data_IF_183475693140
#
_entry.id   IF_183475693140
#
_cell.length_a   1.000
_cell.length_b   1.000
_cell.length_c   1.000
_cell.angle_alpha   90.00
_cell.angle_beta   90.00
_cell.angle_gamma   90.00
#
_symmetry.space_group_name_H-M   'P 1'
#
loop_
_entity.id
_entity.type
_entity.pdbx_description
1 polymer ?
#
# COMPACT_ATOMS: atom_id res chain seq x y z
N UNK A 1 -5.59 22.83 7.17
CA UNK A 1 -4.82 21.92 7.09
C UNK A 1 -4.87 21.00 6.18
N UNK A 2 -4.28 20.23 4.98
CA UNK A 2 -4.60 19.22 4.52
C UNK A 2 -3.60 18.12 4.47
N UNK A 3 -3.47 17.11 4.38
CA UNK A 3 -2.11 15.60 4.75
C UNK A 3 -1.92 16.04 2.46
N UNK A 4 -0.33 16.14 2.08
CA UNK A 4 -0.33 16.38 0.78
C UNK A 4 -0.19 14.84 0.38
N UNK A 5 1.42 14.44 0.81
CA UNK A 5 1.87 12.81 0.34
C UNK A 5 2.32 12.30 1.70
N UNK A 6 2.82 10.96 1.46
CA UNK A 6 3.53 10.12 2.35
C UNK A 6 4.74 10.66 1.58
N UNK A 7 6.29 10.35 2.10
CA UNK A 7 7.56 10.48 1.56
C UNK A 7 8.29 9.15 2.13
N UNK A 8 9.07 8.40 0.66
CA UNK A 8 9.81 6.90 1.06
C UNK A 8 11.02 7.36 0.70
N UNK A 9 11.92 7.33 1.74
CA UNK A 9 13.40 7.16 0.59
C UNK A 9 13.55 5.83 0.20
N UNK A 10 14.16 6.11 -0.81
CA UNK A 10 14.45 4.73 -1.78
C UNK A 10 16.19 4.35 -2.28
N UNK A 11 16.53 3.55 -2.05
CA UNK A 11 17.80 2.67 -2.21
C UNK A 11 18.32 3.55 -3.67
N UNK A 12 17.77 2.31 -4.76
CA UNK A 12 17.71 2.77 -6.09
C UNK A 12 16.55 3.40 -6.56
N UNK A 13 16.91 4.74 -7.14
CA UNK A 13 15.44 5.53 -7.85
C UNK A 13 14.79 4.73 -8.72
N UNK A 14 16.01 4.30 -9.98
CA UNK A 14 15.56 3.51 -11.24
C UNK A 14 14.89 2.32 -10.84
N UNK A 15 15.27 1.48 -9.98
CA UNK A 15 14.26 0.30 -9.82
C UNK A 15 12.91 0.52 -8.84
N UNK A 16 13.11 1.59 -8.21
CA UNK A 16 11.85 1.86 -7.43
C UNK A 16 11.20 2.21 -8.48
N UNK A 17 11.73 3.33 -9.44
CA UNK A 17 10.63 3.65 -10.24
C UNK A 17 9.76 2.97 -11.38
N UNK A 18 11.03 1.56 -11.34
CA UNK A 18 10.18 0.75 -12.12
C UNK A 18 9.35 0.29 -11.27
N UNK A 19 9.37 -0.33 -10.66
CA UNK A 19 7.93 -0.97 -9.17
C UNK A 19 7.04 -0.22 -9.29
N UNK A 20 6.97 1.08 -8.89
CA UNK A 20 6.00 1.91 -8.77
C UNK A 20 5.09 2.07 -10.08
N UNK A 21 5.70 2.29 -11.24
CA UNK A 21 5.33 1.91 -12.54
C UNK A 21 4.65 0.84 -12.80
N UNK A 22 5.03 -0.51 -12.40
CA UNK A 22 4.38 -1.77 -12.81
C UNK A 22 3.08 -1.73 -11.95
N UNK A 23 2.86 -1.25 -10.63
CA UNK A 23 1.84 -0.76 -10.01
C UNK A 23 0.77 0.21 -10.30
N UNK A 24 1.09 0.51 -11.06
CA UNK A 24 0.17 1.70 -11.72
C UNK A 24 0.79 3.39 -11.60
N UNK A 25 1.50 3.38 -10.25
CA UNK A 25 1.72 4.81 -10.37
C UNK A 25 2.65 5.37 -11.71
N UNK A 26 2.16 6.95 -11.76
CA UNK A 26 2.76 7.89 -12.99
C UNK A 26 3.99 9.24 -12.44
N UNK A 27 4.72 8.88 -12.78
CA UNK A 27 6.26 10.33 -12.33
C UNK A 27 5.23 11.58 -13.00
N UNK A 28 5.01 12.25 -11.40
CA UNK A 28 4.52 13.60 -11.93
C UNK A 28 5.59 14.69 -12.33
N UNK A 29 6.73 14.74 -11.17
CA UNK A 29 7.75 15.86 -11.40
C UNK A 29 8.69 14.93 -11.06
N UNK A 30 9.73 15.84 -10.86
CA UNK A 30 11.20 15.26 -9.98
C UNK A 30 11.68 17.10 -9.35
N UNK A 31 12.42 16.95 -9.01
CA UNK A 31 13.55 18.11 -8.39
C UNK A 31 14.45 17.74 -7.55
N UNK A 32 15.44 18.53 -8.53
CA UNK A 32 16.97 17.75 -7.88
C UNK A 32 17.54 19.19 -6.74
N UNK A 33 18.00 18.98 -5.61
CA UNK A 33 18.30 19.59 -4.38
C UNK A 33 19.59 20.13 -4.39
N UNK A 34 20.45 19.45 -5.35
CA UNK A 34 21.95 19.15 -4.94
C UNK A 34 22.05 18.16 -4.63
N UNK A 35 23.99 17.98 -4.41
CA UNK A 35 24.50 16.85 -3.72
C UNK A 35 24.11 15.11 -3.97
N UNK A 36 23.46 15.13 -5.23
CA UNK A 36 22.90 13.81 -5.66
C UNK A 36 21.36 13.42 -4.96
N UNK A 37 20.69 14.85 -4.10
CA UNK A 37 19.38 14.18 -3.60
C UNK A 37 18.23 14.71 -4.52
N UNK A 38 17.58 13.70 -5.00
CA UNK A 38 16.19 13.98 -5.65
C UNK A 38 14.99 13.48 -4.83
N UNK A 39 14.34 14.27 -5.24
CA UNK A 39 12.72 14.07 -5.08
C UNK A 39 12.15 13.62 -6.15
N UNK A 40 11.10 12.93 -6.23
CA UNK A 40 9.88 12.31 -7.37
C UNK A 40 9.02 12.10 -7.03
N UNK A 41 8.05 12.89 -7.66
CA UNK A 41 6.68 12.79 -6.96
C UNK A 41 6.01 12.14 -8.18
N UNK A 42 4.74 11.20 -7.54
CA UNK A 42 4.39 9.77 -8.03
C UNK A 42 2.47 10.06 -7.51
N UNK A 43 1.72 9.79 -8.53
CA UNK A 43 0.34 9.76 -8.71
C UNK A 43 0.01 8.58 -9.40
N UNK A 44 -1.40 7.95 -8.96
CA UNK A 44 -2.36 6.99 -9.84
C UNK A 44 -2.82 8.25 -11.22
N UNK A 45 -2.89 7.45 -12.35
CA UNK A 45 -3.78 8.48 -13.22
C UNK A 45 -5.29 9.13 -12.76
N UNK A 46 -6.07 8.37 -12.27
CA UNK A 46 -7.01 9.23 -11.49
C UNK A 46 -6.89 10.10 -10.21
N UNK A 47 -5.82 10.37 -9.38
CA UNK A 47 -5.77 10.74 -8.71
C UNK A 47 -5.25 12.37 -9.07
N UNK A 48 -5.94 13.21 -8.70
CA UNK A 48 -5.72 14.71 -9.05
C UNK A 48 -4.34 15.36 -8.23
N UNK A 49 -3.78 15.12 -7.83
CA UNK A 49 -2.90 15.27 -6.95
C UNK A 49 -1.97 14.12 -6.74
N UNK A 50 -0.78 14.39 -6.18
CA UNK A 50 0.28 13.55 -5.72
C UNK A 50 0.41 12.92 -4.69
N UNK A 51 0.34 11.42 -4.66
CA UNK A 51 -0.06 11.06 -3.78
C UNK A 51 1.00 10.12 -3.07
N UNK A 52 2.36 10.25 -3.22
CA UNK A 52 3.64 9.71 -3.34
C UNK A 52 4.90 10.33 -3.40
N UNK A 53 5.72 10.56 -2.86
CA UNK A 53 7.11 11.10 -3.00
C UNK A 53 8.00 10.20 -2.35
N UNK A 54 9.02 9.87 -3.70
CA UNK A 54 10.38 9.27 -3.48
C UNK A 54 11.42 9.99 -3.27
N UNK A 55 12.01 10.03 -2.43
CA UNK A 55 13.25 10.76 -1.76
C UNK A 55 14.41 9.64 -1.98
N UNK A 56 15.17 10.28 -3.36
CA UNK A 56 17.02 9.40 -3.40
C UNK A 56 17.71 10.18 -2.66
N UNK A 57 18.65 9.64 -1.66
CA UNK A 57 19.96 10.05 -1.03
C UNK A 57 21.18 9.00 -1.07
N UNK A 58 21.91 9.22 -1.64
CA UNK A 58 22.99 7.75 -2.05
C UNK A 58 23.77 8.29 -1.03
N UNK A 59 24.20 9.42 -0.62
CA UNK A 59 24.81 9.70 0.72
C UNK A 59 24.31 9.15 2.00
N UNK A 60 22.74 8.53 2.50
CA UNK A 60 22.68 8.07 3.14
C UNK A 60 22.70 6.38 3.54
N UNK A 61 23.11 5.52 2.21
CA UNK A 61 22.94 4.58 1.95
C UNK A 61 21.82 3.65 2.11
N UNK A 62 22.11 2.19 1.95
CA UNK A 62 20.56 1.55 1.70
C UNK A 62 19.67 1.97 3.06
N UNK A 63 18.31 2.12 2.33
CA UNK A 63 16.70 2.55 2.65
C UNK A 63 17.02 0.87 4.31
N UNK A 64 16.84 1.33 5.70
CA UNK A 64 16.20 0.81 6.82
C UNK A 64 15.32 1.68 7.29
N UNK A 65 14.17 0.18 7.03
CA UNK A 65 12.56 0.25 7.41
C UNK A 65 12.37 0.53 9.07
N UNK A 66 13.24 -0.48 9.70
CA UNK A 66 12.78 -0.70 10.53
C UNK A 66 11.40 -1.08 10.79
N UNK A 67 10.85 -0.90 12.46
CA UNK A 67 9.86 -1.79 12.41
C UNK A 67 8.12 -0.43 12.80
N UNK A 68 8.58 0.82 12.57
CA UNK A 68 7.76 2.26 12.42
C UNK A 68 6.51 2.09 11.33
N UNK A 69 7.16 1.75 10.35
CA UNK A 69 6.44 1.97 8.84
C UNK A 69 5.56 0.45 9.29
N UNK A 70 4.38 0.46 8.59
CA UNK A 70 3.61 -0.83 8.57
C UNK A 70 3.30 -0.81 7.09
N UNK A 71 2.96 -0.35 6.04
CA UNK A 71 2.55 -0.64 4.55
C UNK A 71 1.86 0.80 4.22
N UNK A 72 1.64 1.10 2.97
CA UNK A 72 0.95 1.98 2.13
C UNK A 72 -0.39 1.06 1.54
N UNK A 73 -1.48 1.79 1.76
CA UNK A 73 -2.61 0.95 1.19
C UNK A 73 -3.42 1.56 0.16
N UNK A 74 -3.43 0.59 -1.08
CA UNK A 74 -3.88 1.32 -2.12
C UNK A 74 -5.17 0.25 -2.71
N UNK A 75 -6.09 1.02 -3.09
CA UNK A 75 -7.44 0.69 -3.48
C UNK A 75 -7.47 0.15 -5.14
N UNK A 76 -7.33 -0.85 -5.15
CA UNK A 76 -7.80 -1.03 -6.55
C UNK A 76 -9.31 -1.80 -7.16
N UNK A 77 -9.64 -1.47 -9.01
CA UNK A 77 -10.98 -1.64 -9.20
C UNK A 77 -10.72 -3.37 -9.02
N UNK A 78 -9.72 -3.98 -9.99
CA UNK A 78 -9.79 -5.26 -10.09
C UNK A 78 -8.53 -5.94 -9.76
N UNK A 79 -8.82 -6.39 -8.38
CA UNK A 79 -7.55 -7.63 -7.49
C UNK A 79 -6.59 -8.66 -8.11
N UNK A 80 -7.60 -9.26 -8.83
CA UNK A 80 -7.04 -10.29 -9.94
C UNK A 80 -6.25 -10.00 -10.92
N UNK A 81 -6.72 -8.82 -11.64
CA UNK A 81 -6.53 -8.49 -13.06
C UNK A 81 -4.68 -7.88 -12.72
N UNK A 82 -5.17 -7.32 -11.20
CA UNK A 82 -3.52 -5.81 -10.81
C UNK A 82 -2.75 -7.17 -10.52
N UNK A 83 -3.08 -8.17 -10.17
CA UNK A 83 -1.99 -9.46 -9.39
C UNK A 83 -1.47 -10.36 -10.99
N UNK A 84 -2.38 -10.49 -11.65
CA UNK A 84 -1.68 -10.92 -12.95
C UNK A 84 -0.79 -9.97 -13.56
N UNK A 85 -0.86 -8.69 -13.91
CA UNK A 85 -0.63 -7.33 -14.56
C UNK A 85 1.49 -7.29 -13.93
N UNK A 86 1.09 -7.59 -12.25
CA UNK A 86 2.45 -7.58 -11.59
C UNK A 86 3.17 -8.70 -11.53
N UNK A 87 2.60 -10.12 -11.79
CA UNK A 87 3.22 -11.05 -11.88
C UNK A 87 3.84 -11.01 -13.32
N UNK A 88 3.53 -10.40 -14.50
CA UNK A 88 3.87 -10.18 -15.98
C UNK A 88 4.99 -9.22 -15.99
N UNK A 89 5.06 -8.37 -14.97
CA UNK A 89 6.48 -7.73 -14.86
C UNK A 89 7.65 -8.34 -13.99
N UNK A 90 7.12 -9.75 -13.65
CA UNK A 90 8.22 -10.07 -12.42
C UNK A 90 8.39 -10.14 -11.30
N UNK A 91 6.99 -9.28 -10.75
CA UNK A 91 6.62 -8.77 -9.45
C UNK A 91 6.01 -10.44 -8.63
N UNK A 92 5.93 -10.15 -7.81
CA UNK A 92 5.16 -11.48 -6.66
C UNK A 92 4.13 -10.50 -5.66
N UNK A 93 3.22 -10.89 -5.59
CA UNK A 93 2.11 -10.68 -4.73
C UNK A 93 1.49 -11.57 -4.00
N UNK A 94 1.55 -11.76 -2.63
CA UNK A 94 0.78 -12.30 -1.64
C UNK A 94 0.03 -13.11 -1.81
N UNK A 95 -0.88 -14.31 -1.89
CA UNK A 95 -2.04 -14.78 -1.82
C UNK A 95 -3.59 -13.65 -1.69
N UNK A 96 -4.21 -13.74 -2.26
CA UNK A 96 -5.42 -13.29 -1.63
C UNK A 96 -6.37 -13.59 -0.53
N UNK A 97 -6.51 -12.51 0.61
CA UNK A 97 -7.03 -12.42 1.72
C UNK A 97 -8.39 -11.74 1.89
N UNK A 98 -9.16 -12.38 3.12
CA UNK A 98 -10.49 -11.59 2.90
C UNK A 98 -10.46 -11.28 4.78
N UNK A 99 -10.11 -10.55 5.00
CA UNK A 99 -10.14 -9.63 6.41
C UNK A 99 -10.98 -9.77 6.95
N UNK A 100 -12.24 -9.29 6.35
CA UNK A 100 -13.56 -8.62 6.81
C UNK A 100 -14.42 -10.29 6.00
N UNK A 101 -14.16 -11.48 5.87
CA UNK A 101 -15.08 -12.46 5.49
C UNK A 101 -15.42 -12.10 3.97
N UNK A 102 -16.45 -13.00 3.63
CA UNK A 102 -16.95 -13.23 2.40
C UNK A 102 -17.68 -11.48 1.85
N UNK A 103 -18.16 -10.91 2.85
CA UNK A 103 -18.72 -9.13 2.54
C UNK A 103 -17.92 -8.15 2.37
N UNK A 104 -16.42 -8.57 2.83
CA UNK A 104 -15.60 -7.79 2.84
C UNK A 104 -14.56 -7.63 2.13
N UNK A 105 -13.40 -6.63 2.57
CA UNK A 105 -12.69 -6.08 1.10
C UNK A 105 -11.97 -7.64 0.83
N UNK A 106 -11.38 -7.38 -0.51
CA UNK A 106 -9.94 -8.54 -0.72
C UNK A 106 -8.85 -7.88 -0.73
N UNK A 107 -7.55 -8.54 -0.21
CA UNK A 107 -6.50 -8.11 0.22
C UNK A 107 -5.56 -8.95 -0.50
N UNK A 108 -4.14 -8.24 -1.02
CA UNK A 108 -3.19 -8.83 -1.51
C UNK A 108 -1.94 -8.15 -1.24
N UNK A 109 -1.18 -8.38 -0.79
CA UNK A 109 0.32 -7.91 -0.88
C UNK A 109 1.52 -7.52 -1.57
N UNK A 110 2.05 -6.67 -1.73
CA UNK A 110 3.64 -6.50 -2.14
C UNK A 110 4.57 -6.04 -1.38
N UNK A 111 5.71 -6.29 -2.08
CA UNK A 111 7.17 -5.46 -1.20
C UNK A 111 7.69 -4.61 -2.27
N UNK A 112 7.88 -3.26 -1.77
CA UNK A 112 8.89 -2.56 -3.29
C UNK A 112 10.52 -2.98 -3.08
N UNK A 113 11.26 -2.85 -4.13
CA UNK A 113 12.61 -2.97 -3.69
C UNK A 113 13.35 -2.74 -2.15
N UNK A 114 13.00 -1.97 -1.58
CA UNK A 114 13.68 -1.42 -0.11
C UNK A 114 13.06 -2.33 0.64
N UNK A 115 11.73 -2.75 0.11
CA UNK A 115 11.00 -3.69 1.64
C UNK A 115 9.95 -3.28 1.89
N UNK A 116 9.25 -1.83 1.35
CA UNK A 116 8.34 -1.00 2.32
C UNK A 116 7.16 -1.84 1.46
N UNK A 117 6.25 -2.37 2.44
CA UNK A 117 4.78 -3.31 2.25
C UNK A 117 3.53 -2.18 1.33
N UNK A 118 2.83 -2.81 0.51
CA UNK A 118 2.31 -2.32 -0.04
C UNK A 118 1.17 -3.10 0.21
N UNK A 119 -0.29 -2.93 0.89
CA UNK A 119 -1.67 -3.01 1.01
C UNK A 119 -2.63 -2.97 -0.58
N UNK A 120 -2.87 -3.90 -1.47
CA UNK A 120 -3.74 -3.77 -2.29
C UNK A 120 -5.17 -4.26 -1.94
N UNK A 121 -5.97 -3.40 -1.91
CA UNK A 121 -7.49 -3.31 -1.45
C UNK A 121 -8.51 -3.14 -2.37
N UNK A 122 -9.19 -4.10 -2.96
CA UNK A 122 -10.62 -4.35 -3.61
C UNK A 122 -11.23 -4.34 -2.74
N UNK A 123 -12.30 -2.68 -2.87
CA UNK A 123 -13.73 -3.19 -2.07
C UNK A 123 -15.27 -4.10 -2.69
N UNK A 124 -16.07 -4.64 -1.84
CA UNK A 124 -16.84 -4.85 -2.56
C UNK A 124 -17.88 -4.54 -3.13
N UNK A 125 -18.16 -4.20 -4.98
CA UNK A 125 -18.79 -3.66 -5.67
C UNK A 125 -20.28 -2.78 -5.14
N UNK A 126 -20.29 -1.43 -5.24
CA UNK A 126 -20.60 -0.36 -4.77
C UNK A 126 -20.21 0.91 -3.36
N UNK A 127 -19.01 0.02 -3.09
CA UNK A 127 -18.48 0.76 -2.13
C UNK A 127 -17.63 2.12 -2.45
N UNK A 128 -17.48 3.26 -1.84
CA UNK A 128 -16.93 4.42 -2.32
C UNK A 128 -15.69 4.53 -2.29
N UNK A 129 -15.18 5.32 -3.24
CA UNK A 129 -13.58 5.95 -3.25
C UNK A 129 -13.06 6.17 -1.49
N UNK A 130 -12.01 4.92 -1.28
CA UNK A 130 -11.40 5.10 0.29
C UNK A 130 -12.37 4.68 1.28
N UNK A 131 -11.60 5.37 2.55
CA UNK A 131 -12.40 4.87 4.10
C UNK A 131 -12.86 6.14 4.67
N UNK A 132 -14.42 6.09 4.74
CA UNK A 132 -15.17 7.13 5.23
C UNK A 132 -15.88 6.84 6.84
N UNK A 133 -15.77 7.82 7.61
CA UNK A 133 -16.71 7.44 8.59
C UNK A 133 -17.87 6.63 8.56
N UNK A 134 -18.40 6.80 7.70
CA UNK A 134 -19.34 6.11 7.67
C UNK A 134 -19.33 4.16 7.11
N UNK A 135 -18.15 4.12 7.10
CA UNK A 135 -17.79 2.49 6.81
C UNK A 135 -17.56 2.25 8.24
N UNK A 136 -17.60 2.82 9.29
CA UNK A 136 -17.31 2.70 10.51
C UNK A 136 -19.17 2.90 11.32
N UNK A 137 -20.08 3.55 11.09
CA UNK A 137 -21.18 3.91 11.36
C UNK A 137 -22.82 2.63 11.08
N UNK A 138 -22.12 1.58 12.09
CA UNK A 138 -22.84 0.34 11.97
C UNK A 138 -22.29 -0.75 12.51
N UNK A 139 -20.88 -0.87 12.66
CA UNK A 139 -19.96 -1.94 12.91
C UNK A 139 -19.29 -2.57 13.98
N UNK A 140 -20.93 -1.95 15.28
CA UNK A 140 -19.75 -2.08 16.54
C UNK A 140 -19.88 -3.22 17.35
N UNK A 141 -19.82 -4.52 16.22
CA UNK A 141 -19.53 -6.06 16.34
C UNK A 141 -18.99 -6.75 15.45
N UNK A 142 -18.56 -6.62 14.18
CA UNK A 142 -17.78 -7.39 13.49
C UNK A 142 -16.37 -7.28 13.51
N UNK A 143 -15.65 -6.99 13.77
CA UNK A 143 -14.26 -6.54 14.02
C UNK A 143 -13.53 -6.91 15.61
N UNK A 144 -14.95 -7.81 16.67
CA UNK A 144 -14.97 -7.81 18.20
C UNK A 144 -14.86 -9.37 18.19
N UNK A 145 -15.05 -10.03 17.21
CA UNK A 145 -15.57 -11.54 17.54
C UNK A 145 -14.98 -12.45 17.22
N UNK A 146 -13.55 -12.17 16.60
CA UNK A 146 -12.43 -12.99 16.32
C UNK A 146 -11.86 -13.24 17.52
N UNK A 147 -11.47 -12.51 18.80
CA UNK A 147 -10.74 -12.49 19.93
C UNK A 147 -11.50 -13.54 21.15
N UNK A 148 -12.42 -13.80 20.77
CA UNK A 148 -13.33 -14.92 22.07
C UNK A 148 -13.40 -16.35 22.53
N UNK A 149 -12.67 -17.30 21.43
CA UNK A 149 -12.77 -18.51 21.42
C UNK A 149 -11.38 -18.93 22.14
N UNK A 150 -10.86 -18.99 22.46
CA UNK A 150 -9.46 -19.84 23.05
C UNK A 150 -10.03 -20.22 24.47
N UNK A 151 -11.27 -21.65 24.50
CA UNK A 151 -10.97 -21.56 25.57
C UNK A 151 -10.63 -22.36 26.66
N UNK A 152 -11.27 -22.13 27.86
CA UNK A 152 -10.14 -22.38 29.15
C UNK A 152 -10.73 -24.12 29.57
N UNK A 153 -9.99 -25.27 28.74
CA UNK A 153 -10.25 -26.47 29.54
C UNK A 153 -9.36 -26.53 30.42
N UNK A 154 -9.96 -26.03 31.90
CA UNK A 154 -9.57 -26.70 33.20
C UNK A 154 -9.94 -28.15 33.05
N UNK A 155 -8.64 -29.61 33.00
CA UNK A 155 -8.57 -30.62 33.79
C UNK A 155 -8.95 -30.57 35.01
N UNK A 156 -9.50 -31.29 35.65
CA UNK A 156 -9.78 -32.13 36.76
C UNK A 156 -8.78 -33.14 36.85
#
# INVERSE_FOLDING_TARGET
MRTLHPAYRVTDLATSLAFYGAIGFEQVGRVDLGDGVTLTMLKFPADEVVTLELVHRPADGPVVIGSGFSHLAVQVDDLGGMIEAVTKAGLSAGQVERPGGLDGPQTSWLRDPDGYRIELVQWPPGHAYGITAADFSGTGDHLARERGTRGNTKRR
#
